data_IF_704197696018
#
_entry.id   IF_704197696018
#
_cell.length_a   1.000
_cell.length_b   1.000
_cell.length_c   1.000
_cell.angle_alpha   90.00
_cell.angle_beta   90.00
_cell.angle_gamma   90.00
#
_symmetry.space_group_name_H-M   'P 1'
#
loop_
_entity.id
_entity.type
_entity.pdbx_description
1 polymer ?
#
# COMPACT_ATOMS: atom_id res chain seq x y z
N UNK A 1 6.05 -19.42 5.09
CA UNK A 1 4.97 -19.21 3.12
C UNK A 1 5.70 -17.60 3.32
N UNK A 2 6.06 -17.50 1.68
CA UNK A 2 7.06 -15.99 1.28
C UNK A 2 5.95 -15.39 1.36
N UNK A 3 6.12 -14.30 0.77
CA UNK A 3 5.07 -12.84 0.59
C UNK A 3 5.21 -13.21 -0.56
N UNK A 4 3.55 -12.58 -1.51
CA UNK A 4 3.71 -12.87 -2.79
C UNK A 4 3.22 -11.55 -3.23
N UNK A 5 2.50 -10.75 -2.40
CA UNK A 5 1.79 -9.33 -3.33
C UNK A 5 2.34 -8.34 -1.87
N UNK A 6 2.20 -7.01 -2.35
CA UNK A 6 2.40 -6.13 -1.16
C UNK A 6 0.85 -5.16 -1.19
N UNK A 7 0.80 -4.96 0.03
CA UNK A 7 -0.80 -4.14 0.13
C UNK A 7 -0.57 -2.63 0.42
N UNK A 8 -1.60 -1.76 -0.32
CA UNK A 8 -1.37 -0.34 -0.01
C UNK A 8 -2.58 -0.10 0.95
N UNK A 9 -2.12 0.97 1.91
CA UNK A 9 -3.23 1.66 2.83
C UNK A 9 -4.80 1.94 1.71
N UNK A 10 -5.06 2.27 0.68
CA UNK A 10 -6.27 2.12 -0.54
C UNK A 10 -6.37 1.15 -0.33
N UNK A 11 -5.95 0.41 -0.69
CA UNK A 11 -6.93 -1.22 -0.47
C UNK A 11 -7.30 -1.59 1.08
N UNK A 12 -6.42 -1.62 1.90
CA UNK A 12 -7.11 -1.85 3.23
C UNK A 12 -8.36 -0.57 3.21
N UNK A 13 -8.30 0.65 3.47
CA UNK A 13 -9.09 1.06 3.83
C UNK A 13 -10.67 1.06 2.27
N UNK A 14 -10.62 0.48 1.22
CA UNK A 14 -11.50 0.02 0.49
C UNK A 14 -12.13 -1.35 1.02
N UNK A 15 -11.32 -2.10 1.84
CA UNK A 15 -11.86 -3.70 2.64
C UNK A 15 -12.56 -2.74 3.37
N UNK A 16 -12.07 -2.20 4.36
CA UNK A 16 -12.80 -1.94 5.93
C UNK A 16 -14.00 -0.82 5.65
N UNK A 17 -13.72 -0.15 4.20
CA UNK A 17 -15.56 0.53 4.19
C UNK A 17 -16.29 0.03 3.01
N UNK A 18 -16.17 -1.42 2.76
CA UNK A 18 -17.02 -2.08 2.31
C UNK A 18 -17.52 -0.89 0.72
N UNK A 19 -16.22 -0.42 0.15
CA UNK A 19 -16.41 0.15 -1.24
C UNK A 19 -16.72 -1.08 -2.48
N UNK A 20 -17.11 -0.63 -3.40
CA UNK A 20 -17.19 -1.43 -4.65
C UNK A 20 -16.27 -2.14 -5.22
N UNK A 21 -16.48 -3.44 -5.22
CA UNK A 21 -14.99 -4.11 -5.55
C UNK A 21 -14.15 -4.78 -4.48
N UNK A 22 -14.30 -4.38 -2.97
CA UNK A 22 -13.48 -4.71 -1.70
C UNK A 22 -13.47 -6.44 -1.92
N UNK A 23 -14.53 -6.97 -2.26
CA UNK A 23 -14.82 -8.42 -2.04
C UNK A 23 -13.29 -9.25 -2.84
N UNK A 24 -12.95 -8.88 -3.98
CA UNK A 24 -11.50 -8.86 -4.94
C UNK A 24 -10.36 -9.11 -4.07
N UNK A 25 -10.41 -7.82 -3.39
CA UNK A 25 -9.02 -7.69 -2.83
C UNK A 25 -8.82 -8.07 -1.65
N UNK A 26 -9.88 -8.59 -0.97
CA UNK A 26 -10.09 -9.32 0.29
C UNK A 26 -9.89 -10.69 -0.07
N UNK A 27 -10.40 -11.29 -1.02
CA UNK A 27 -10.18 -12.45 -1.30
C UNK A 27 -8.81 -12.85 -1.64
N UNK A 28 -8.16 -11.89 -2.36
CA UNK A 28 -6.82 -11.92 -2.35
C UNK A 28 -5.90 -11.95 -1.39
N UNK A 29 -6.16 -11.04 -0.20
CA UNK A 29 -5.27 -11.20 0.87
C UNK A 29 -5.51 -12.20 1.99
N UNK A 30 -6.91 -12.73 1.76
CA UNK A 30 -6.93 -14.29 2.54
C UNK A 30 -6.56 -15.14 1.37
N UNK A 31 -6.27 -15.53 0.21
CA UNK A 31 -5.83 -16.67 -0.38
C UNK A 31 -4.07 -16.43 -0.41
N UNK A 32 -3.63 -15.33 -0.39
CA UNK A 32 -1.86 -15.25 -0.16
C UNK A 32 -1.80 -14.32 0.51
N UNK A 33 -0.51 -14.72 0.87
CA UNK A 33 0.78 -13.78 2.03
C UNK A 33 0.84 -12.39 1.17
N UNK A 34 0.50 -11.39 2.50
CA UNK A 34 0.77 -9.93 2.06
C UNK A 34 1.79 -9.55 2.93
N UNK A 35 2.36 -8.13 2.33
CA UNK A 35 3.68 -7.47 3.05
C UNK A 35 2.99 -6.27 3.27
N UNK A 36 2.94 -5.43 4.41
CA UNK A 36 2.17 -3.89 4.62
C UNK A 36 3.53 -3.62 5.16
N UNK A 37 4.06 -2.73 4.28
CA UNK A 37 5.71 -1.69 4.78
C UNK A 37 4.91 -0.61 6.04
N UNK A 38 5.67 -0.94 6.74
CA UNK A 38 5.36 0.00 8.17
C UNK A 38 5.21 1.26 7.93
N UNK A 39 5.51 2.18 7.04
CA UNK A 39 4.55 3.39 6.47
C UNK A 39 3.40 3.34 6.57
N UNK A 40 2.70 2.35 5.36
CA UNK A 40 1.65 2.10 4.93
C UNK A 40 1.04 1.74 6.38
N UNK A 41 1.04 1.19 7.20
CA UNK A 41 0.59 0.91 8.75
C UNK A 41 0.31 2.24 9.45
N UNK A 42 1.44 3.20 9.60
CA UNK A 42 1.34 4.42 9.86
C UNK A 42 0.09 5.19 9.25
N UNK A 43 0.41 5.14 7.72
CA UNK A 43 -1.21 6.15 6.94
C UNK A 43 -2.51 5.31 7.28
N UNK A 44 -2.60 3.96 7.38
CA UNK A 44 -3.94 2.81 7.91
C UNK A 44 -4.05 4.26 8.95
N UNK A 45 -3.11 3.96 10.06
CA UNK A 45 -3.31 4.10 11.11
C UNK A 45 -3.98 6.13 11.49
N UNK A 46 -3.74 6.65 10.52
CA UNK A 46 -3.91 8.51 10.58
C UNK A 46 -5.11 8.31 9.74
N UNK A 47 -5.32 7.22 8.69
CA UNK A 47 -6.56 7.68 8.17
C UNK A 47 -7.95 7.24 8.60
N UNK A 48 -7.61 5.87 9.52
CA UNK A 48 -8.56 5.73 10.20
C UNK A 48 -9.13 5.94 11.78
N UNK A 49 -7.95 6.68 12.31
CA UNK A 49 -7.86 7.55 13.04
C UNK A 49 -9.69 8.31 13.40
N UNK A 50 -9.84 7.99 15.11
CA UNK A 50 -11.03 8.96 15.38
C UNK A 50 -10.17 10.33 15.74
N UNK A 51 -11.80 11.08 16.33
CA UNK A 51 -11.77 12.64 16.76
C UNK A 51 -10.37 12.44 17.58
N UNK A 52 -9.41 13.49 17.21
CA UNK A 52 -8.48 13.94 17.77
C UNK A 52 -6.80 13.16 17.83
N UNK A 53 -7.11 12.53 16.84
CA UNK A 53 -6.08 11.53 15.70
C UNK A 53 -5.49 10.42 16.92
N UNK A 54 -6.76 9.69 17.71
CA UNK A 54 -6.65 8.76 18.80
C UNK A 54 -6.77 7.78 17.75
N UNK A 55 -5.68 6.62 18.17
CA UNK A 55 -5.87 5.33 17.15
C UNK A 55 -6.73 4.52 16.89
N UNK A 56 -7.42 4.16 16.17
CA UNK A 56 -8.22 2.78 16.58
C UNK A 56 -7.68 1.60 16.40
N UNK A 57 -8.05 0.85 18.00
CA UNK A 57 -7.85 -0.61 17.86
C UNK A 57 -8.23 -1.42 16.74
N UNK A 58 -9.17 -1.17 15.76
CA UNK A 58 -9.45 -2.46 15.38
C UNK A 58 -8.82 -2.43 14.21
N UNK A 59 -7.99 -1.44 13.14
CA UNK A 59 -6.89 -1.59 12.14
C UNK A 59 -6.13 -2.13 12.79
N UNK A 60 -5.44 -2.83 13.85
CA UNK A 60 -4.30 -3.55 14.65
C UNK A 60 -5.09 -4.85 14.33
N UNK A 61 -6.08 -5.07 15.03
CA UNK A 61 -6.83 -6.20 14.82
C UNK A 61 -7.20 -6.94 13.43
N UNK A 62 -7.86 -5.57 12.87
CA UNK A 62 -7.71 -6.34 11.11
C UNK A 62 -6.08 -6.86 10.37
N UNK A 63 -5.06 -5.98 10.54
CA UNK A 63 -3.85 -6.33 10.38
C UNK A 63 -3.58 -7.68 10.32
N UNK A 64 -3.68 -8.30 11.64
CA UNK A 64 -3.64 -9.26 12.80
C UNK A 64 -4.33 -10.64 11.72
N UNK A 65 -5.82 -9.99 11.70
CA UNK A 65 -7.05 -10.71 10.57
C UNK A 65 -6.56 -11.22 9.32
N UNK A 66 -5.94 -10.29 8.62
CA UNK A 66 -5.66 -11.02 7.35
C UNK A 66 -4.51 -11.51 7.55
N UNK A 67 -3.39 -11.69 8.30
CA UNK A 67 -1.92 -12.30 9.06
C UNK A 67 -1.33 -11.54 7.84
N UNK A 68 -1.45 -10.15 7.86
CA UNK A 68 -0.08 -9.29 7.28
C UNK A 68 0.61 -9.38 7.92
N UNK A 69 2.03 -9.33 6.76
CA UNK A 69 3.36 -9.13 7.79
C UNK A 69 3.87 -7.97 7.58
N UNK A 70 3.87 -6.71 8.76
CA UNK A 70 4.13 -5.59 9.02
C UNK A 70 5.69 -5.81 8.84
N UNK A 71 6.37 -5.36 7.77
CA UNK A 71 7.48 -5.24 7.05
C UNK A 71 8.74 -3.78 7.42
N UNK A 72 9.86 -3.79 7.58
CA UNK A 72 10.61 -2.36 7.80
C UNK A 72 10.75 -1.66 6.56
N UNK A 73 10.97 -0.34 6.60
CA UNK A 73 11.60 0.14 5.65
C UNK A 73 12.76 0.84 5.56
N UNK A 74 13.63 0.31 5.13
CA UNK A 74 14.80 -0.53 5.12
C UNK A 74 15.49 0.85 3.75
N UNK A 75 16.79 0.99 4.04
CA UNK A 75 18.42 1.95 3.47
C UNK A 75 17.80 1.42 2.14
N UNK A 76 17.63 0.31 1.59
CA UNK A 76 17.49 -0.19 0.22
C UNK A 76 15.80 0.28 -0.49
N UNK A 77 14.97 0.29 0.33
CA UNK A 77 13.81 0.94 0.22
C UNK A 77 13.60 2.69 0.07
N UNK A 78 14.68 3.10 1.06
CA UNK A 78 14.92 4.40 1.44
C UNK A 78 15.70 4.75 -0.39
N UNK A 79 16.03 4.47 -0.84
CA UNK A 79 16.77 4.77 -1.85
C UNK A 79 16.28 4.30 -3.43
N UNK A 80 14.84 3.51 -3.03
CA UNK A 80 14.61 3.39 -3.92
C UNK A 80 13.23 4.46 -4.30
N UNK A 81 13.02 4.15 -3.42
CA UNK A 81 12.14 5.85 -3.49
C UNK A 81 12.18 6.81 -3.47
N UNK A 82 13.36 7.70 -2.53
CA UNK A 82 14.32 8.91 -3.53
C UNK A 82 14.43 8.76 -5.15
N UNK A 83 15.37 7.63 -5.53
CA UNK A 83 15.38 7.59 -7.06
C UNK A 83 14.08 7.38 -7.91
N UNK A 84 12.62 7.02 -7.01
CA UNK A 84 11.20 7.21 -8.14
C UNK A 84 10.48 8.35 -7.84
N UNK A 85 11.20 9.13 -6.56
CA UNK A 85 10.43 10.90 -6.91
C UNK A 85 10.88 11.35 -8.25
N UNK A 86 11.91 11.31 -8.37
CA UNK A 86 12.36 11.91 -9.90
C UNK A 86 11.22 12.08 -11.28
N UNK A 87 10.98 10.77 -10.96
CA UNK A 87 9.59 10.04 -12.13
C UNK A 87 8.79 10.39 -11.88
N UNK A 88 7.94 9.62 -10.69
CA UNK A 88 6.56 9.53 -10.41
C UNK A 88 6.04 10.43 -9.05
N UNK A 89 7.39 10.89 -8.23
CA UNK A 89 6.65 11.88 -7.42
C UNK A 89 5.85 13.13 -7.05
N UNK A 90 4.77 13.31 -6.45
CA UNK A 90 4.08 14.45 -7.06
C UNK A 90 5.15 15.59 -6.69
N UNK A 91 4.61 16.41 -7.39
CA UNK A 91 5.82 18.37 -7.20
C UNK A 91 7.36 17.74 -8.30
N UNK A 92 7.06 16.73 -8.86
CA UNK A 92 8.66 16.59 -9.45
C UNK A 92 8.83 17.62 -11.03
N UNK A 93 7.60 18.48 -10.67
CA UNK A 93 7.81 19.22 -12.34
C UNK A 93 7.53 18.45 -13.43
N UNK A 94 7.32 17.08 -13.43
CA UNK A 94 6.70 15.96 -14.32
C UNK A 94 5.51 15.03 -14.43
N UNK A 95 4.81 15.75 -13.71
CA UNK A 95 3.79 15.26 -13.63
C UNK A 95 3.46 14.06 -12.94
N UNK A 96 4.24 13.56 -11.98
CA UNK A 96 4.48 12.42 -11.09
C UNK A 96 2.77 12.26 -9.77
N UNK A 97 2.60 11.15 -9.56
CA UNK A 97 1.15 11.68 -8.85
C UNK A 97 1.77 10.83 -7.69
N UNK A 98 2.80 10.04 -7.37
CA UNK A 98 2.93 9.24 -6.29
C UNK A 98 3.01 10.52 -5.08
N UNK A 99 2.37 10.09 -3.54
CA UNK A 99 2.40 11.14 -2.77
C UNK A 99 4.13 10.09 -2.34
N UNK A 100 4.19 10.96 -0.92
CA UNK A 100 5.52 10.18 -0.24
C UNK A 100 5.19 8.84 0.06
N UNK A 101 3.80 8.55 0.45
CA UNK A 101 3.71 7.33 1.53
C UNK A 101 3.66 6.26 -0.15
N UNK A 102 2.99 6.82 -0.77
CA UNK A 102 2.88 5.77 -2.09
C UNK A 102 4.09 5.36 -2.83
N UNK A 103 5.32 6.57 -2.49
CA UNK A 103 6.60 6.73 -3.15
C UNK A 103 7.50 5.33 -2.12
N UNK A 104 7.17 5.12 -1.03
CA UNK A 104 7.34 4.29 0.15
C UNK A 104 7.23 2.71 -0.11
N UNK A 105 5.27 2.85 -0.67
CA UNK A 105 4.83 1.12 -1.24
C UNK A 105 5.35 1.07 -2.22
N UNK A 106 5.76 1.72 -3.20
CA UNK A 106 6.03 1.64 -4.67
C UNK A 106 7.64 1.26 -4.34
N UNK A 107 8.49 1.87 -3.86
CA UNK A 107 10.03 1.27 -3.82
C UNK A 107 9.61 -0.13 -2.86
N UNK A 108 9.28 -0.25 -1.81
CA UNK A 108 9.80 -1.96 -1.61
C UNK A 108 8.93 -3.12 -2.06
N UNK A 109 7.82 -2.57 -2.98
CA UNK A 109 7.49 -3.56 -3.56
C UNK A 109 8.62 -4.13 -4.81
N UNK A 110 8.97 -2.76 -5.74
CA UNK A 110 9.88 -2.57 -6.69
C UNK A 110 11.55 -3.29 -6.37
N UNK A 111 11.93 -2.89 -4.94
CA UNK A 111 12.91 -4.18 -4.43
C UNK A 111 12.78 -5.49 -4.55
N UNK A 112 11.54 -5.65 -3.46
CA UNK A 112 10.95 -6.95 -3.63
C UNK A 112 11.13 -7.79 -4.88
N UNK A 113 10.37 -7.09 -6.40
CA UNK A 113 9.25 -7.38 -7.17
C UNK A 113 8.15 -8.12 -7.22
N UNK A 114 7.67 -7.30 -6.09
CA UNK A 114 6.13 -7.98 -6.01
C UNK A 114 5.13 -6.78 -6.43
N UNK A 115 3.36 -7.70 -6.63
CA UNK A 115 2.97 -6.77 -6.91
C UNK A 115 2.20 -5.95 -5.97
N UNK A 116 1.97 -4.58 -6.48
CA UNK A 116 0.61 -3.77 -5.40
C UNK A 116 -0.84 -3.92 -5.47
N UNK A 117 -1.40 -4.41 -4.35
CA UNK A 117 -3.11 -4.62 -4.41
C UNK A 117 -3.21 -2.71 -3.71
N UNK A 118 -3.58 -2.24 -4.22
CA UNK A 118 -4.04 -0.79 -4.37
C UNK A 118 -5.49 -0.55 -4.72
N UNK A 119 -6.22 0.38 -4.50
CA UNK A 119 -7.08 1.67 -5.04
C UNK A 119 -7.00 2.36 -5.87
N UNK A 120 -6.75 2.88 -6.77
CA UNK A 120 -6.04 4.31 -7.40
C UNK A 120 -5.12 4.11 -8.65
N UNK A 121 -5.00 5.53 -9.60
CA UNK A 121 -4.46 5.27 -10.68
C UNK A 121 -3.24 5.79 -10.10
N UNK A 122 -2.94 6.38 -9.33
CA UNK A 122 -1.41 6.25 -8.96
C UNK A 122 -0.53 5.89 -9.49
N UNK A 123 -0.72 4.53 -8.63
CA UNK A 123 0.27 3.63 -9.08
C UNK A 123 0.05 3.03 -10.93
N UNK A 124 -0.83 3.44 -11.27
CA UNK A 124 -1.22 2.52 -12.77
C UNK A 124 -0.57 3.36 -13.62
N UNK A 125 -0.13 4.97 -13.01
CA UNK A 125 0.96 5.69 -13.93
C UNK A 125 2.36 5.41 -13.91
N UNK A 126 2.58 4.28 -13.59
CA UNK A 126 4.12 4.39 -12.98
C UNK A 126 4.37 2.84 -13.75
N UNK A 127 6.04 2.54 -13.89
CA UNK A 127 6.05 1.03 -13.98
C UNK A 127 5.81 -0.05 -13.18
N UNK A 128 5.16 0.28 -12.24
CA UNK A 128 4.95 -0.98 -10.95
C UNK A 128 4.41 -1.78 -11.25
N UNK A 129 4.45 -3.25 -10.88
CA UNK A 129 3.69 -4.63 -10.85
C UNK A 129 2.10 -4.54 -10.29
N UNK A 130 0.81 -4.28 -10.43
CA UNK A 130 -0.10 -4.08 -10.19
C UNK A 130 -0.45 -5.43 -10.01
N UNK A 131 -1.11 -5.97 -8.73
CA UNK A 131 -2.16 -7.19 -8.69
C UNK A 131 -3.42 -7.48 -9.45
N UNK A 132 -3.78 -8.13 -9.81
CA UNK A 132 -4.71 -7.95 -11.07
C UNK A 132 -6.14 -8.43 -10.11
N UNK A 133 -6.44 -8.09 -8.90
CA UNK A 133 -7.52 -7.45 -7.79
C UNK A 133 -7.25 -5.95 -7.79
N UNK A 134 -6.25 -5.47 -8.32
CA UNK A 134 -6.47 -3.95 -7.85
C UNK A 134 -7.30 -3.29 -8.36
N UNK A 135 -7.78 -2.31 -7.94
CA UNK A 135 -8.84 -1.51 -8.81
C UNK A 135 -8.28 -0.06 -9.27
N UNK A 136 -8.28 0.30 -10.27
CA UNK A 136 -7.61 1.22 -11.39
C UNK A 136 -8.29 2.55 -11.51
N UNK A 137 -9.68 2.92 -11.69
CA UNK A 137 -10.91 3.78 -11.79
C UNK A 137 -10.48 4.28 -10.50
#
# INVERSE_FOLDING_TARGET
>A
MSISLVVDTSALVAIIKAEPGHAEMQLALVSQTAALPAPALVELQRVMATAGNHPDPRVLALVEAFGLQVVPFDIESANAATSANERFGTGNGRGGLLNMLDLMVYAFARVEGLPILCTGKDFASTDAKLHPASRRE
#
